data_IF_951840242804
#
_entry.id   IF_951840242804
#
_cell.length_a   1.000
_cell.length_b   1.000
_cell.length_c   1.000
_cell.angle_alpha   90.00
_cell.angle_beta   90.00
_cell.angle_gamma   90.00
#
_symmetry.space_group_name_H-M   'P 1'
#
loop_
_entity.id
_entity.type
_entity.pdbx_description
1 polymer ?
#
# COMPACT_ATOMS: atom_id res chain seq x y z
N UNK A 1 -7.33 -5.19 -1.19
CA UNK A 1 -8.71 -5.93 0.10
C UNK A 1 -8.70 -4.72 0.57
N UNK A 2 -8.90 -4.10 2.02
CA UNK A 2 -9.16 -3.35 2.86
C UNK A 2 -8.34 -2.81 3.85
N UNK A 3 -8.39 -1.31 3.74
CA UNK A 3 -7.16 -0.31 4.75
C UNK A 3 -7.49 -0.65 6.03
N UNK A 4 -8.82 -0.30 6.59
CA UNK A 4 -9.46 -0.44 7.92
C UNK A 4 -9.97 -1.64 8.27
N UNK A 5 -9.45 -2.25 9.70
CA UNK A 5 -9.83 -3.56 9.90
C UNK A 5 -11.51 -3.74 10.61
N UNK A 6 -11.72 -4.22 11.02
CA UNK A 6 -13.35 -5.26 10.71
C UNK A 6 -13.07 -6.37 11.52
N UNK A 7 -14.41 -7.28 11.98
CA UNK A 7 -14.42 -8.48 12.51
C UNK A 7 -13.96 -9.51 11.44
N UNK A 8 -14.14 -9.24 9.85
CA UNK A 8 -13.91 -9.83 8.66
C UNK A 8 -12.52 -10.00 8.48
N UNK A 9 -12.04 -8.73 8.68
CA UNK A 9 -10.81 -8.17 7.99
C UNK A 9 -9.68 -7.96 9.17
N UNK A 10 -9.29 -8.52 10.05
CA UNK A 10 -8.52 -7.75 11.22
C UNK A 10 -6.77 -7.21 10.62
N UNK A 11 -6.40 -8.05 9.40
CA UNK A 11 -5.38 -7.08 9.24
C UNK A 11 -5.30 -5.85 8.81
N UNK A 12 -6.29 -5.19 9.06
CA UNK A 12 -6.06 -3.33 8.40
C UNK A 12 -5.57 -2.62 9.48
N UNK A 13 -5.36 -1.45 9.18
CA UNK A 13 -5.39 -0.67 10.47
C UNK A 13 -6.30 -0.36 11.63
N UNK A 14 -5.84 -0.64 12.84
CA UNK A 14 -6.95 -0.72 13.74
C UNK A 14 -8.13 0.79 13.48
N UNK A 15 -9.11 0.68 14.01
CA UNK A 15 -10.27 1.99 13.78
C UNK A 15 -9.89 2.66 14.64
N UNK A 16 -9.08 2.80 15.49
CA UNK A 16 -8.36 3.73 16.81
C UNK A 16 -7.40 4.39 16.57
N UNK A 17 -6.36 3.61 15.21
CA UNK A 17 -4.87 4.71 14.41
C UNK A 17 -5.39 4.94 13.58
N UNK A 18 -6.76 4.55 12.88
CA UNK A 18 -7.02 5.45 11.27
C UNK A 18 -7.87 6.32 11.96
N UNK A 19 -8.28 6.36 12.95
CA UNK A 19 -9.35 7.68 13.88
C UNK A 19 -8.32 8.97 14.14
N UNK A 20 -7.11 8.39 14.84
CA UNK A 20 -6.50 9.34 15.61
C UNK A 20 -5.51 10.08 14.30
N UNK A 21 -5.36 9.28 13.11
CA UNK A 21 -4.60 9.42 11.84
C UNK A 21 -5.54 10.72 10.98
N UNK A 22 -6.46 9.97 10.86
CA UNK A 22 -7.59 11.21 10.54
C UNK A 22 -7.90 12.50 11.05
N UNK A 23 -7.89 12.59 12.44
CA UNK A 23 -8.04 13.91 13.01
C UNK A 23 -6.97 14.50 12.97
N UNK A 24 -5.37 14.01 13.01
CA UNK A 24 -4.60 14.80 12.35
C UNK A 24 -4.54 15.34 11.09
N UNK A 25 -5.05 14.49 10.12
CA UNK A 25 -4.98 15.33 8.72
C UNK A 25 -6.00 16.14 8.64
N UNK A 26 -7.22 16.30 9.28
CA UNK A 26 -7.74 17.13 9.34
C UNK A 26 -7.68 18.57 10.41
N UNK A 27 -7.21 18.25 11.53
CA UNK A 27 -6.65 19.34 12.03
C UNK A 27 -5.06 20.43 11.76
N UNK A 28 -4.74 19.19 11.07
CA UNK A 28 -3.26 19.57 10.40
C UNK A 28 -2.73 18.76 9.42
N UNK A 29 -3.20 19.46 8.11
CA UNK A 29 -3.14 18.50 6.89
C UNK A 29 -1.53 18.03 6.29
N UNK A 30 -0.60 19.28 6.61
CA UNK A 30 0.52 19.29 6.35
C UNK A 30 1.28 18.68 7.23
N UNK A 31 1.46 18.45 8.66
CA UNK A 31 1.58 17.53 9.30
C UNK A 31 0.72 16.08 9.16
N UNK A 32 -0.52 16.02 8.95
CA UNK A 32 -0.63 15.08 8.69
C UNK A 32 -0.47 14.06 7.32
N UNK A 33 -0.26 15.10 6.41
CA UNK A 33 0.54 14.38 5.32
C UNK A 33 2.05 14.37 5.33
N UNK A 34 2.80 14.75 6.09
CA UNK A 34 4.06 14.08 6.59
C UNK A 34 3.80 12.68 7.03
N UNK A 35 3.42 12.69 7.90
CA UNK A 35 3.16 11.51 8.52
C UNK A 35 2.91 10.17 8.10
N UNK A 36 2.05 10.22 7.03
CA UNK A 36 1.59 9.70 6.05
C UNK A 36 2.49 8.74 5.09
N UNK A 37 3.77 10.03 4.59
CA UNK A 37 4.32 9.40 4.14
C UNK A 37 6.04 8.95 4.34
N UNK A 38 5.70 9.09 5.99
CA UNK A 38 6.62 8.60 6.91
C UNK A 38 6.09 7.47 7.43
N UNK A 39 5.15 6.82 7.35
CA UNK A 39 4.13 5.66 7.53
C UNK A 39 4.80 4.85 6.59
N UNK A 40 4.66 5.31 5.30
CA UNK A 40 5.03 4.45 4.37
C UNK A 40 6.46 3.84 3.58
N UNK A 41 7.51 4.90 4.51
CA UNK A 41 8.69 4.22 4.59
C UNK A 41 8.81 3.77 5.47
N UNK A 42 8.08 3.52 6.45
CA UNK A 42 8.50 2.75 7.35
C UNK A 42 8.51 1.03 7.48
N UNK A 43 9.74 0.42 8.17
CA UNK A 43 10.03 -1.19 7.07
C UNK A 43 10.97 -1.30 6.40
N UNK A 44 11.34 0.26 5.34
CA UNK A 44 12.31 0.02 4.82
C UNK A 44 13.86 -0.08 5.02
N UNK A 45 14.70 -0.34 4.40
CA UNK A 45 16.55 -0.60 4.80
C UNK A 45 16.55 0.90 5.26
N UNK A 46 16.20 2.39 4.64
CA UNK A 46 16.73 3.98 4.84
C UNK A 46 15.22 4.54 4.79
N UNK A 47 14.29 3.96 6.47
CA UNK A 47 13.38 4.80 6.27
C UNK A 47 13.20 6.39 6.40
N UNK A 48 14.30 6.79 6.81
CA UNK A 48 14.42 8.46 6.62
C UNK A 48 14.63 9.20 5.82
N UNK A 49 15.50 8.42 4.49
CA UNK A 49 16.14 8.57 3.35
C UNK A 49 14.57 8.33 2.31
N UNK A 50 14.05 7.00 2.22
CA UNK A 50 12.78 7.17 1.71
C UNK A 50 11.32 8.06 1.97
N UNK A 51 11.30 8.61 3.06
CA UNK A 51 10.67 9.45 3.58
C UNK A 51 11.24 10.81 2.81
N UNK A 52 11.72 11.23 2.95
CA UNK A 52 12.58 12.78 2.23
C UNK A 52 12.36 12.14 1.07
N UNK A 53 12.61 11.28 0.02
CA UNK A 53 12.46 11.42 -1.25
C UNK A 53 10.92 11.12 -1.52
N UNK A 54 10.26 10.52 -0.92
CA UNK A 54 8.65 10.64 -0.88
C UNK A 54 8.22 11.50 -1.21
N UNK A 55 8.45 12.88 -0.07
CA UNK A 55 8.05 13.99 0.23
C UNK A 55 8.67 15.01 -0.96
N UNK A 56 10.02 14.40 -1.76
CA UNK A 56 10.69 15.19 -3.32
C UNK A 56 9.87 14.98 -4.34
N UNK A 57 9.56 14.06 -4.19
CA UNK A 57 8.47 13.63 -5.37
C UNK A 57 7.06 14.84 -5.35
N UNK A 58 6.43 15.14 -4.15
CA UNK A 58 5.70 15.65 -4.26
C UNK A 58 5.64 17.22 -5.10
N UNK A 59 4.67 17.02 -5.37
CA UNK A 59 4.52 18.97 -5.92
C UNK A 59 4.72 20.36 -5.26
N UNK A 60 5.17 20.90 -5.28
CA UNK A 60 5.82 22.06 -4.82
C UNK A 60 4.42 22.92 -4.20
N UNK A 61 3.31 22.75 -5.15
CA UNK A 61 2.35 23.24 -5.10
C UNK A 61 1.37 22.86 -3.95
N UNK A 62 0.55 23.45 -3.28
CA UNK A 62 -0.14 23.44 -2.04
C UNK A 62 -0.67 22.21 -1.88
N UNK A 63 -0.65 21.54 -0.79
CA UNK A 63 -1.77 20.44 -0.86
C UNK A 63 -2.85 20.77 -0.45
N UNK A 64 -3.56 19.86 -1.00
CA UNK A 64 -5.35 20.38 -0.65
C UNK A 64 -5.71 19.66 0.32
N UNK A 65 -6.10 20.37 1.88
CA UNK A 65 -6.52 19.92 2.55
C UNK A 65 -7.98 18.77 3.22
N UNK A 66 -8.96 19.41 1.37
CA UNK A 66 -10.34 18.68 1.44
C UNK A 66 -9.98 17.37 0.63
N UNK A 67 -8.94 17.12 -0.35
CA UNK A 67 -8.81 15.89 -1.30
C UNK A 67 -8.19 15.44 0.00
N UNK A 68 -7.41 15.61 0.57
CA UNK A 68 -6.92 14.41 1.72
C UNK A 68 -7.71 14.12 2.82
N UNK A 69 -8.27 14.65 2.89
CA UNK A 69 -9.49 14.18 3.96
C UNK A 69 -10.53 12.94 3.03
N UNK A 70 -10.97 13.57 1.87
CA UNK A 70 -11.61 12.73 1.05
C UNK A 70 -10.72 11.22 0.54
N UNK A 71 -9.36 11.25 0.00
CA UNK A 71 -8.42 10.73 0.14
C UNK A 71 -8.63 9.28 1.31
N UNK A 72 -8.73 9.93 2.46
CA UNK A 72 -8.54 9.01 3.86
C UNK A 72 -10.28 8.92 3.67
N UNK A 73 -11.43 9.19 3.92
CA UNK A 73 -12.52 9.11 4.18
C UNK A 73 -12.71 7.48 2.66
N UNK A 74 -12.15 7.69 1.74
CA UNK A 74 -12.50 6.64 0.99
C UNK A 74 -11.72 5.54 1.31
N UNK A 75 -10.34 5.44 1.60
CA UNK A 75 -9.82 3.99 2.36
C UNK A 75 -9.98 3.30 3.48
N UNK A 76 -11.30 4.03 4.52
CA UNK A 76 -11.62 3.73 5.57
C UNK A 76 -13.00 2.34 5.10
N UNK A 77 -13.92 3.36 3.63
CA UNK A 77 -14.78 2.95 3.57
C UNK A 77 -14.52 1.28 1.74
N UNK A 78 -13.33 1.76 1.44
CA UNK A 78 -13.07 0.62 0.23
C UNK A 78 -12.96 -0.46 0.65
N UNK A 79 -13.42 -1.55 0.40
CA UNK A 79 -13.20 -2.84 0.23
C UNK A 79 -13.29 -3.44 -1.08
N UNK A 80 -12.28 -4.00 -1.24
CA UNK A 80 -12.20 -4.76 -3.07
C UNK A 80 -11.52 -6.03 -2.94
N UNK A 81 -12.18 -6.62 -2.05
CA UNK A 81 -12.04 -8.42 -1.54
C UNK A 81 -12.68 -8.74 -2.81
N UNK A 82 -13.93 -8.41 -2.91
CA UNK A 82 -14.62 -9.06 -4.02
C UNK A 82 -14.38 -9.02 -5.48
N UNK A 83 -14.11 -7.88 -5.53
CA UNK A 83 -13.68 -7.32 -6.96
C UNK A 83 -12.51 -8.05 -7.90
N UNK A 84 -11.55 -8.24 -6.49
CA UNK A 84 -10.23 -8.79 -6.93
C UNK A 84 -10.66 -10.49 -7.01
N UNK A 85 -11.62 -10.89 -6.54
CA UNK A 85 -11.76 -12.70 -6.62
C UNK A 85 -12.31 -12.37 -7.77
N UNK A 86 -13.24 -11.51 -8.37
CA UNK A 86 -13.78 -11.61 -9.75
C UNK A 86 -13.07 -10.84 -10.67
N UNK A 87 -11.44 -10.72 -10.70
CA UNK A 87 -10.97 -10.30 -11.91
C UNK A 87 -10.94 -12.03 -12.80
N UNK A 88 -11.33 -11.50 -14.13
CA UNK A 88 -11.21 -12.23 -15.19
C UNK A 88 -9.78 -12.29 -16.05
N UNK A 89 -8.99 -11.46 -15.43
CA UNK A 89 -8.03 -11.29 -16.48
C UNK A 89 -6.26 -11.62 -15.26
N UNK A 90 -5.18 -11.97 -15.78
CA UNK A 90 -4.27 -12.20 -15.35
C UNK A 90 -3.81 -10.74 -14.83
N UNK A 91 -3.35 -11.09 -13.21
CA UNK A 91 -2.98 -9.90 -12.31
C UNK A 91 -2.17 -10.62 -11.87
N UNK A 92 -1.03 -9.37 -11.10
CA UNK A 92 -0.13 -9.58 -10.28
C UNK A 92 -0.18 -8.36 -8.86
N UNK A 93 0.03 -8.85 -7.80
CA UNK A 93 -0.06 -8.54 -6.66
C UNK A 93 1.54 -8.42 -6.00
N UNK A 94 2.07 -7.34 -5.73
CA UNK A 94 3.49 -7.17 -5.39
C UNK A 94 3.40 -6.60 -3.89
N UNK A 95 3.58 -7.21 -3.31
CA UNK A 95 4.12 -6.93 -1.35
C UNK A 95 5.50 -6.95 -1.16
N UNK A 96 5.62 -5.88 -0.20
CA UNK A 96 7.18 -5.87 0.51
C UNK A 96 6.78 -6.89 1.91
N UNK A 97 7.32 -7.44 2.41
CA UNK A 97 7.41 -8.30 3.26
C UNK A 97 8.01 -7.62 4.59
N UNK A 98 8.34 -6.56 5.04
CA UNK A 98 8.73 -5.42 5.97
C UNK A 98 7.76 -4.06 5.55
N UNK A 99 6.70 -4.04 4.44
CA UNK A 99 5.79 -3.54 5.32
C UNK A 99 4.76 -3.30 6.04
N UNK A 100 5.25 -1.86 6.88
CA UNK A 100 4.55 -1.67 8.55
C UNK A 100 3.23 -1.27 8.09
N UNK A 101 2.82 -0.75 7.14
CA UNK A 101 0.87 -0.38 6.79
C UNK A 101 0.29 -1.55 6.50
N UNK A 102 0.77 -2.85 5.97
CA UNK A 102 -0.09 -4.06 5.63
C UNK A 102 0.89 -5.09 6.15
N UNK A 103 0.02 -6.15 6.91
CA UNK A 103 0.70 -7.10 7.44
C UNK A 103 0.58 -7.44 6.47
N UNK A 104 1.68 -8.02 5.51
CA UNK A 104 1.97 -8.65 4.43
C UNK A 104 1.71 -10.25 4.81
N UNK A 105 2.27 -11.12 6.03
CA UNK A 105 2.16 -12.14 5.93
C UNK A 105 0.79 -12.77 5.66
N UNK A 106 -0.42 -12.02 6.54
CA UNK A 106 -1.73 -12.21 6.88
C UNK A 106 -2.29 -11.82 5.72
N UNK A 107 -2.20 -10.82 5.31
CA UNK A 107 -2.39 -10.44 3.67
C UNK A 107 -2.95 -11.46 3.06
N UNK A 108 -1.21 -11.49 2.84
CA UNK A 108 -1.06 -12.66 1.70
C UNK A 108 -2.07 -14.07 1.96
N UNK A 109 -1.90 -14.34 2.86
CA UNK A 109 -2.86 -15.73 3.41
C UNK A 109 -4.70 -15.43 3.28
N UNK A 110 -4.68 -14.41 3.50
CA UNK A 110 -6.21 -14.19 3.40
C UNK A 110 -6.81 -13.49 2.05
N UNK A 111 -5.72 -13.52 0.80
CA UNK A 111 -5.78 -12.74 0.37
C UNK A 111 -7.19 -13.65 -1.17
N UNK A 112 -7.76 -13.32 -1.93
CA UNK A 112 -8.93 -13.92 -2.47
C UNK A 112 -8.18 -15.17 -3.64
N UNK A 113 -8.79 -16.16 -3.31
CA UNK A 113 -8.04 -17.70 -4.40
C UNK A 113 -9.03 -17.13 -5.59
N UNK A 114 -7.86 -16.67 -6.86
CA UNK A 114 -8.59 -16.91 -8.06
C UNK A 114 -7.37 -17.53 -8.94
N UNK A 115 -7.20 -18.53 -9.66
CA UNK A 115 -6.01 -18.80 -10.65
C UNK A 115 -5.62 -17.83 -11.57
N UNK A 116 -6.16 -16.69 -11.81
CA UNK A 116 -5.59 -15.51 -12.58
C UNK A 116 -4.58 -14.62 -12.00
N UNK A 117 -5.03 -14.80 -10.64
CA UNK A 117 -3.98 -13.88 -9.32
C UNK A 117 -2.73 -14.47 -9.35
N UNK A 118 -1.69 -13.64 -9.46
CA UNK A 118 -0.13 -14.17 -8.99
C UNK A 118 0.69 -13.03 -7.58
N UNK A 119 0.11 -13.67 -6.53
CA UNK A 119 1.03 -12.72 -5.79
C UNK A 119 2.32 -13.32 -5.35
N UNK A 120 3.02 -12.07 -5.25
CA UNK A 120 4.60 -12.09 -4.99
C UNK A 120 4.80 -11.06 -3.92
N UNK A 121 5.70 -11.59 -2.71
CA UNK A 121 6.45 -11.09 -1.80
C UNK A 121 7.69 -10.77 -1.81
N UNK A 122 8.49 -9.66 -1.62
CA UNK A 122 9.80 -8.97 -1.89
C UNK A 122 10.62 -9.15 -0.73
N UNK A 123 10.87 -10.48 0.03
CA UNK A 123 11.49 -10.27 1.54
C UNK A 123 12.46 -9.34 2.09
N UNK A 124 12.93 -8.44 1.30
CA UNK A 124 13.55 -7.35 1.99
C UNK A 124 12.99 -5.65 1.73
N UNK A 125 12.16 -5.71 1.13
CA UNK A 125 11.07 -4.59 0.91
C UNK A 125 9.70 -4.73 1.72
N UNK A 126 9.60 -2.90 2.00
CA UNK A 126 8.76 -2.23 2.17
C UNK A 126 7.20 -2.06 1.63
N UNK A 127 6.46 -1.22 2.07
CA UNK A 127 5.31 -0.31 1.30
C UNK A 127 6.17 -0.15 0.01
N UNK A 128 6.76 0.49 -0.36
CA UNK A 128 7.20 1.41 -1.70
C UNK A 128 8.29 0.71 -2.75
N UNK A 129 8.25 -1.11 -2.60
CA UNK A 129 8.78 -1.87 -3.62
C UNK A 129 9.91 -0.94 -4.93
N UNK A 130 9.09 -0.57 -5.41
CA UNK A 130 9.16 0.22 -6.50
C UNK A 130 10.37 1.14 -6.66
N UNK A 131 10.49 1.58 -4.99
CA UNK A 131 11.35 3.08 -4.92
C UNK A 131 12.85 2.68 -4.21
N UNK A 132 12.37 1.29 -3.24
CA UNK A 132 13.33 0.78 -2.70
C UNK A 132 14.61 0.02 -3.47
N UNK A 133 13.60 -0.99 -4.23
CA UNK A 133 15.08 -1.44 -5.11
C UNK A 133 14.26 -1.65 -6.73
N UNK A 134 13.92 -0.17 -7.57
CA UNK A 134 13.47 -0.53 -8.53
C UNK A 134 13.92 -1.82 -9.96
N UNK A 135 15.36 -2.28 -9.46
CA UNK A 135 15.79 -3.24 -10.42
C UNK A 135 15.04 -4.57 -9.74
N UNK A 136 14.86 -4.80 -8.86
CA UNK A 136 14.20 -6.11 -8.37
C UNK A 136 12.88 -5.91 -9.00
N UNK A 137 12.08 -4.63 -8.34
CA UNK A 137 10.91 -4.52 -8.95
C UNK A 137 10.47 -4.68 -10.19
N UNK A 138 11.62 -4.25 -11.29
CA UNK A 138 11.12 -4.68 -12.67
C UNK A 138 11.33 -5.79 -12.98
N UNK A 139 12.35 -6.20 -12.70
CA UNK A 139 12.67 -7.91 -12.81
C UNK A 139 11.57 -8.81 -12.57
N UNK A 140 11.21 -8.21 -11.23
CA UNK A 140 9.91 -9.49 -10.94
C UNK A 140 8.78 -9.45 -11.88
N UNK A 141 8.10 -8.39 -12.60
CA UNK A 141 7.37 -7.85 -13.13
C UNK A 141 7.38 -8.22 -14.92
N UNK A 142 8.64 -8.26 -15.24
CA UNK A 142 8.94 -8.50 -16.62
C UNK A 142 9.31 -10.00 -16.69
N UNK A 143 9.33 -10.48 -15.88
CA UNK A 143 9.15 -12.56 -15.71
C UNK A 143 7.76 -12.65 -15.51
N UNK A 144 6.79 -11.83 -14.16
CA UNK A 144 5.40 -12.34 -14.52
C UNK A 144 4.54 -11.72 -15.87
N UNK A 145 5.73 -10.95 -16.71
CA UNK A 145 4.94 -10.26 -18.01
C UNK A 145 5.10 -11.43 -18.79
N UNK A 146 6.38 -12.04 -19.00
CA UNK A 146 7.27 -12.79 -19.51
C UNK A 146 6.29 -14.61 -19.71
N UNK A 147 5.91 -14.38 -18.47
CA UNK A 147 5.33 -15.99 -18.19
C UNK A 147 3.96 -15.89 -18.70
N UNK A 148 3.22 -14.86 -18.70
CA UNK A 148 1.85 -15.10 -18.88
C UNK A 148 1.39 -13.94 -20.20
N UNK A 149 2.18 -13.80 -21.17
CA UNK A 149 2.29 -13.16 -22.33
C UNK A 149 2.18 -14.16 -23.77
N UNK A 150 2.68 -15.18 -23.33
CA UNK A 150 2.92 -16.64 -24.22
C UNK A 150 2.23 -17.28 -24.09
N UNK A 151 1.29 -17.82 -23.37
CA UNK A 151 0.11 -18.67 -23.62
C UNK A 151 -1.12 -18.73 -24.10
#
# INVERSE_FOLDING_TARGET
PKFVASDDWPMGMSEDAYSQFFGLVKAFPEKGFRRFLSLQAQGAKDPKGLAKHLLELQPKELIDPEALVRGLALLETLDVRREIALLDRPNLHVFGAQDALVETPNVVQAFPSNPLQTVLTLPELAHQPFLEDPSQFVASITQYIHDNTFH
#
